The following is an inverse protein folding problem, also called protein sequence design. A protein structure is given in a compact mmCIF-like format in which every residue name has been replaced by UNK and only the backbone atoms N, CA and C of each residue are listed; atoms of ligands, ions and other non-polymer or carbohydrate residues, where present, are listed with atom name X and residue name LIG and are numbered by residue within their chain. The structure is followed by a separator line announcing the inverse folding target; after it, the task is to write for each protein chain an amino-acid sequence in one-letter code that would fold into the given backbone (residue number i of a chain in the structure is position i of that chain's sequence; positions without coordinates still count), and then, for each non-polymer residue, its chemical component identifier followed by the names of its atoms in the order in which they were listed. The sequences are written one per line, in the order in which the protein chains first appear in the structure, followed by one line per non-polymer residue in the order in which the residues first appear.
data_IF_897448984254
#
_entry.id   IF_897448984254
#
_cell.length_a   1.000
_cell.length_b   1.000
_cell.length_c   1.000
_cell.angle_alpha   90.00
_cell.angle_beta   90.00
_cell.angle_gamma   90.00
#
_symmetry.space_group_name_H-M   'P 1'
#
loop_
_entity.id
_entity.type
_entity.pdbx_description
1 polymer ?
#
# COMPACT_ATOMS: atom_id res chain seq x y z
N UNK A 1 -18.93 -18.43 -8.44
CA UNK A 1 -17.82 -17.21 -8.40
C UNK A 1 -18.76 -15.93 -8.47
N UNK A 2 -18.43 -15.41 -7.17
CA UNK A 2 -18.35 -14.17 -7.18
C UNK A 2 -17.97 -13.18 -7.50
N UNK A 3 -17.89 -12.38 -8.45
CA UNK A 3 -17.03 -11.44 -9.54
C UNK A 3 -16.94 -9.99 -7.97
N UNK A 4 -15.61 -10.40 -7.36
CA UNK A 4 -15.26 -9.22 -6.21
C UNK A 4 -15.18 -8.16 -7.11
N UNK A 5 -16.09 -7.10 -6.93
CA UNK A 5 -16.53 -5.71 -7.92
C UNK A 5 -14.57 -5.12 -7.22
N UNK A 6 -14.32 -4.02 -8.17
CA UNK A 6 -13.42 -3.21 -8.48
C UNK A 6 -13.29 -2.51 -7.07
N UNK A 7 -12.47 -1.97 -6.28
CA UNK A 7 -12.81 -1.31 -5.27
C UNK A 7 -12.72 0.27 -5.43
N UNK A 8 -13.94 0.89 -5.32
CA UNK A 8 -13.64 2.46 -5.24
C UNK A 8 -12.43 3.49 -4.52
N UNK A 9 -12.33 4.47 -4.55
CA UNK A 9 -11.05 5.29 -3.80
C UNK A 9 -12.34 5.29 -2.48
N UNK A 10 -13.54 5.56 -2.19
CA UNK A 10 -14.40 5.61 -1.29
C UNK A 10 -14.62 4.29 -0.34
N UNK A 11 -14.46 3.20 -1.04
CA UNK A 11 -14.12 1.91 -0.54
C UNK A 11 -12.89 1.85 0.10
N UNK A 12 -11.72 1.89 -0.63
CA UNK A 12 -10.03 1.70 -0.11
C UNK A 12 -10.35 2.96 1.18
N UNK A 13 -10.30 4.37 1.42
CA UNK A 13 -10.51 5.18 2.14
C UNK A 13 -11.45 4.64 3.21
N UNK A 14 -12.51 4.27 3.29
CA UNK A 14 -13.45 3.21 4.09
C UNK A 14 -12.75 2.07 4.68
N UNK A 15 -12.26 1.07 4.38
CA UNK A 15 -11.44 0.35 4.25
C UNK A 15 -10.17 0.79 5.19
N UNK A 16 -9.28 1.87 5.17
CA UNK A 16 -8.22 2.37 5.83
C UNK A 16 -8.92 2.83 7.37
N UNK A 17 -9.69 3.62 6.99
CA UNK A 17 -10.86 3.76 8.28
C UNK A 17 -11.38 2.65 9.49
N UNK A 18 -11.52 1.71 8.63
CA UNK A 18 -11.76 0.58 9.48
C UNK A 18 -10.47 -0.25 10.28
N UNK A 19 -9.38 0.09 9.48
CA UNK A 19 -8.40 -0.58 10.36
C UNK A 19 -7.43 0.50 10.93
N UNK A 20 -8.73 1.50 11.12
CA UNK A 20 -8.27 2.64 12.51
C UNK A 20 -6.91 3.06 12.23
N UNK A 21 -6.89 3.42 10.86
CA UNK A 21 -5.49 4.34 9.63
C UNK A 21 -6.32 5.71 9.58
N UNK A 22 -5.72 6.70 9.34
CA UNK A 22 -5.88 8.17 9.08
C UNK A 22 -5.94 8.07 7.62
N UNK A 23 -6.81 8.44 6.30
CA UNK A 23 -6.38 7.91 5.34
C UNK A 23 -5.58 9.72 5.31
N UNK A 24 -5.35 10.95 5.81
CA UNK A 24 -5.25 12.22 5.56
C UNK A 24 -3.44 11.55 5.82
N UNK A 25 -3.08 11.20 6.75
CA UNK A 25 -1.83 10.53 7.69
C UNK A 25 -1.13 9.43 6.23
N UNK A 26 -1.94 8.81 5.80
CA UNK A 26 -1.22 7.09 4.94
C UNK A 26 -1.43 8.16 3.88
N UNK A 27 -2.31 9.23 2.98
CA UNK A 27 -1.98 9.57 1.89
C UNK A 27 -0.58 10.52 2.26
N UNK A 28 -0.34 11.40 3.19
CA UNK A 28 1.07 12.08 3.48
C UNK A 28 2.12 11.79 3.38
N UNK A 29 2.36 10.04 4.08
CA UNK A 29 3.42 9.17 4.07
C UNK A 29 3.17 8.68 2.37
N UNK A 30 2.65 8.54 1.59
CA UNK A 30 2.80 7.70 0.50
C UNK A 30 3.26 8.65 -0.53
N UNK A 31 2.32 10.19 -0.69
CA UNK A 31 3.47 11.09 -1.22
C UNK A 31 4.55 11.65 -0.96
N UNK A 32 5.36 11.55 0.30
CA UNK A 32 6.61 11.37 0.83
C UNK A 32 7.31 10.50 0.37
N UNK A 33 6.73 9.28 0.32
CA UNK A 33 7.85 8.30 -0.47
C UNK A 33 7.81 8.63 -2.12
N UNK A 34 6.69 8.95 -2.82
CA UNK A 34 7.00 8.95 -4.32
C UNK A 34 7.70 10.35 -5.14
N UNK A 35 7.69 11.26 -3.59
CA UNK A 35 8.46 12.25 -3.51
C UNK A 35 9.97 11.61 -3.20
N UNK A 36 10.37 10.69 -2.94
CA UNK A 36 11.58 10.40 -2.66
C UNK A 36 12.23 9.57 -3.86
N UNK A 37 11.02 8.95 -3.92
CA UNK A 37 11.49 8.00 -5.67
C UNK A 37 11.61 8.57 -6.93
N UNK A 38 11.05 9.18 -7.06
CA UNK A 38 10.53 10.57 -8.37
C UNK A 38 11.61 11.83 -8.17
N UNK A 39 12.62 11.85 -6.79
CA UNK A 39 13.39 13.19 -6.90
C UNK A 39 14.37 13.50 -7.70
N UNK A 40 14.86 12.63 -8.74
CA UNK A 40 16.05 13.05 -9.29
C UNK A 40 15.26 12.59 -10.72
N UNK A 41 14.16 12.58 -11.10
CA UNK A 41 13.42 12.96 -12.21
C UNK A 41 12.01 11.68 -12.47
N UNK A 42 11.47 11.57 -13.53
CA UNK A 42 10.56 10.49 -14.00
C UNK A 42 11.01 9.16 -13.60
N UNK A 43 10.24 8.13 -14.15
CA UNK A 43 10.85 6.61 -14.33
C UNK A 43 11.36 6.79 -16.25
N UNK A 44 12.66 7.15 -16.17
CA UNK A 44 12.89 7.16 -17.84
C UNK A 44 12.42 5.96 -18.27
N UNK A 45 12.93 4.73 -17.73
CA UNK A 45 12.71 3.22 -18.24
C UNK A 45 10.89 3.41 -18.79
N UNK A 46 10.41 3.42 -18.10
CA UNK A 46 9.12 3.43 -17.95
C UNK A 46 8.61 4.26 -19.30
N UNK A 47 9.12 5.87 -19.47
CA UNK A 47 8.13 6.86 -20.07
C UNK A 47 9.10 6.30 -21.24
N UNK A 48 10.47 6.08 -21.53
CA UNK A 48 10.95 5.44 -22.96
C UNK A 48 10.49 4.40 -23.74
N UNK A 49 9.74 3.23 -22.85
CA UNK A 49 9.43 2.00 -23.18
C UNK A 49 7.78 2.31 -23.66
N UNK A 50 6.79 2.84 -22.91
CA UNK A 50 5.40 2.56 -22.57
C UNK A 50 4.81 4.25 -23.38
N UNK A 51 3.82 3.58 -23.71
CA UNK A 51 2.96 5.29 -24.07
C UNK A 51 1.34 5.36 -23.13
N UNK A 52 0.33 5.24 -23.83
CA UNK A 52 -0.60 5.24 -23.25
C UNK A 52 -1.54 3.52 -23.08
N UNK A 53 -0.29 2.84 -22.96
CA UNK A 53 -1.35 0.86 -23.03
C UNK A 53 -1.84 0.81 -21.52
N UNK A 54 -2.73 0.25 -21.53
CA UNK A 54 -3.38 -0.09 -20.23
C UNK A 54 -3.06 -1.42 -20.33
N UNK A 55 -3.03 -1.84 -18.80
CA UNK A 55 -2.61 -3.18 -18.81
C UNK A 55 -3.75 -4.23 -17.23
N UNK A 56 -3.17 -5.13 -16.83
CA UNK A 56 -3.89 -5.84 -16.10
C UNK A 56 -2.77 -6.53 -15.54
N UNK A 57 -2.32 -6.30 -13.90
CA UNK A 57 -1.28 -7.00 -13.18
C UNK A 57 -1.23 -7.25 -11.96
N UNK A 58 -0.98 -8.19 -11.51
CA UNK A 58 -1.54 -9.45 -9.86
C UNK A 58 -0.04 -9.04 -9.29
N UNK A 59 0.10 -8.77 -8.06
CA UNK A 59 0.40 -8.93 -6.59
C UNK A 59 0.53 -10.22 -6.35
N UNK A 60 1.80 -10.76 -6.21
CA UNK A 60 1.45 -12.46 -5.98
C UNK A 60 2.91 -12.57 -4.83
N UNK A 61 2.41 -13.49 -3.36
CA UNK A 61 3.15 -13.73 -2.19
C UNK A 61 4.40 -14.96 -2.72
N UNK A 62 5.21 -14.53 -2.84
CA UNK A 62 6.68 -15.57 -2.80
C UNK A 62 7.04 -16.12 -1.52
N UNK A 63 6.16 -16.02 -0.44
CA UNK A 63 6.44 -16.75 0.70
C UNK A 63 5.56 -16.18 1.53
N UNK A 64 6.00 -17.66 2.49
CA UNK A 64 4.92 -17.41 3.63
C UNK A 64 4.56 -16.32 4.25
N UNK A 65 3.30 -15.97 4.74
CA UNK A 65 3.35 -15.02 6.23
C UNK A 65 2.16 -14.24 6.24
N UNK A 66 2.36 -13.12 7.17
CA UNK A 66 0.62 -12.46 7.35
C UNK A 66 0.72 -11.58 6.56
N UNK A 67 -0.15 -11.41 6.25
CA UNK A 67 -0.17 -9.80 5.33
C UNK A 67 -0.73 -8.63 6.43
N UNK A 68 -0.56 -7.56 5.91
CA UNK A 68 -0.30 -6.16 6.60
C UNK A 68 -0.48 -4.97 5.47
N UNK A 69 -1.12 -4.27 5.20
CA UNK A 69 -0.97 -2.69 4.48
C UNK A 69 -1.30 -3.10 2.79
N UNK A 70 -2.39 -3.83 2.90
CA UNK A 70 -2.95 -3.88 1.30
C UNK A 70 -3.79 -2.97 0.91
N UNK A 71 -4.41 -2.35 2.24
CA UNK A 71 -5.39 -1.43 1.49
C UNK A 71 -4.35 0.31 1.75
N UNK A 72 -3.50 0.25 1.73
CA UNK A 72 -2.00 1.70 1.94
C UNK A 72 -1.83 0.88 0.60
N UNK A 73 -0.79 -0.10 0.21
CA UNK A 73 -0.57 -0.58 -1.35
C UNK A 73 -1.96 -0.29 -2.65
N UNK A 74 -3.10 -0.41 -1.83
CA UNK A 74 -4.33 -0.12 -3.01
C UNK A 74 -3.96 1.24 -3.23
N UNK A 75 -4.32 2.03 -1.62
CA UNK A 75 -4.19 3.46 -1.82
C UNK A 75 -3.04 4.23 -2.36
N UNK A 76 -1.45 3.51 -2.40
CA UNK A 76 -0.72 3.97 -3.53
C UNK A 76 -1.03 4.16 -5.07
N UNK A 77 -1.40 3.05 -5.36
CA UNK A 77 -1.94 2.79 -6.69
C UNK A 77 -2.91 4.19 -7.03
N UNK A 78 -3.62 3.93 -6.47
CA UNK A 78 -4.44 4.62 -6.62
C UNK A 78 -4.37 6.35 -6.92
N UNK A 79 -3.21 6.92 -5.95
CA UNK A 79 -2.75 8.13 -5.50
C UNK A 79 -1.69 8.62 -6.94
N UNK A 80 -1.03 7.60 -7.03
CA UNK A 80 -0.22 7.75 -8.27
C UNK A 80 -0.85 7.95 -10.03
N UNK A 81 -2.23 7.93 -10.14
CA UNK A 81 -3.06 7.88 -11.24
C UNK A 81 -3.08 9.36 -12.02
N UNK A 82 -3.15 10.88 -11.04
CA UNK A 82 -2.75 12.04 -11.57
C UNK A 82 -1.54 11.97 -12.33
N UNK A 83 -0.06 11.39 -11.20
CA UNK A 83 1.47 11.70 -11.56
C UNK A 83 1.71 11.69 -13.14
N UNK A 84 1.04 10.15 -13.71
CA UNK A 84 1.40 9.44 -14.53
C UNK A 84 0.93 10.59 -16.01
N UNK A 85 -0.47 11.50 -16.14
CA UNK A 85 -0.46 12.27 -17.03
C UNK A 85 -0.35 13.41 -17.75
N UNK A 86 0.77 13.87 -16.43
CA UNK A 86 1.24 15.35 -16.28
C UNK A 86 3.01 15.20 -16.36
N UNK A 87 3.32 15.25 -17.48
CA UNK A 87 4.95 15.07 -17.56
C UNK A 87 5.46 16.84 -16.93
N UNK A 88 4.75 17.69 -16.66
CA UNK A 88 5.31 18.55 -15.93
C UNK A 88 5.83 18.31 -14.19
N UNK A 89 4.97 17.67 -13.86
CA UNK A 89 4.78 17.41 -12.00
C UNK A 89 5.97 16.27 -11.38
N UNK A 90 6.76 15.97 -12.45
CA UNK A 90 8.26 15.22 -12.14
C UNK A 90 9.28 16.70 -11.53
N UNK A 91 9.07 17.80 -12.50
CA UNK A 91 9.75 19.10 -12.15
C UNK A 91 9.12 20.12 -10.81
N UNK A 92 7.82 19.58 -10.53
CA UNK A 92 7.12 20.35 -9.60
C UNK A 92 6.92 19.84 -8.37
N UNK A 93 7.47 18.84 -8.05
CA UNK A 93 7.55 18.37 -6.36
C UNK A 93 7.78 19.55 -5.21
N UNK A 94 6.66 20.33 -5.32
CA UNK A 94 6.91 20.83 -4.11
C UNK A 94 6.01 20.36 -3.33
N UNK A 95 6.59 20.29 -1.94
CA UNK A 95 5.79 20.05 -0.77
C UNK A 95 4.09 20.13 -0.45
N UNK A 96 3.81 21.47 -1.08
CA UNK A 96 2.80 22.03 -1.26
C UNK A 96 1.66 22.21 -2.20
N UNK A 97 1.69 21.53 -3.24
CA UNK A 97 0.93 20.77 -4.60
C UNK A 97 -0.07 19.99 -3.59
N UNK A 98 -1.32 20.20 -3.50
CA UNK A 98 -2.37 19.47 -3.15
C UNK A 98 -3.31 18.87 -4.39
N UNK A 99 -2.42 17.53 -4.62
CA UNK A 99 -3.46 16.76 -5.81
C UNK A 99 -5.06 16.60 -5.51
N UNK A 100 -5.49 17.14 -6.70
CA UNK A 100 -6.88 17.65 -6.89
C UNK A 100 -7.22 15.79 -7.69
N UNK A 101 -8.01 15.37 -7.25
CA UNK A 101 -8.06 14.16 -7.69
C UNK A 101 -9.79 13.84 -8.62
N UNK A 102 -9.18 14.98 -10.03
CA UNK A 102 -9.89 14.54 -11.07
C UNK A 102 -9.08 14.36 -12.29
N UNK A 103 -8.94 12.75 -12.16
CA UNK A 103 -8.34 11.91 -13.43
C UNK A 103 -9.62 11.64 -14.17
N UNK A 104 -9.34 11.95 -15.47
CA UNK A 104 -10.07 11.52 -16.83
C UNK A 104 -10.17 9.91 -16.62
N UNK A 105 -11.49 9.48 -17.03
CA UNK A 105 -11.37 8.27 -17.42
C UNK A 105 -10.14 7.34 -17.96
N UNK A 106 -9.41 7.87 -18.76
CA UNK A 106 -7.58 7.39 -19.27
C UNK A 106 -7.23 6.86 -18.08
N UNK A 107 -6.84 7.89 -16.85
CA UNK A 107 -6.23 7.66 -16.16
C UNK A 107 -6.29 6.64 -14.73
N UNK A 108 -7.83 6.24 -14.85
CA UNK A 108 -8.73 5.48 -14.13
C UNK A 108 -7.22 3.79 -13.61
N UNK A 109 -7.13 3.68 -11.93
CA UNK A 109 -6.34 3.19 -11.95
C UNK A 109 -7.72 2.03 -11.18
N UNK A 110 -7.82 1.05 -11.54
CA UNK A 110 -9.13 -0.13 -10.74
C UNK A 110 -8.30 -1.44 -10.13
N UNK A 111 -8.64 -0.98 -8.81
CA UNK A 111 -7.52 -2.17 -7.32
C UNK A 111 -8.59 -2.82 -7.17
N UNK A 112 -8.31 -4.16 -7.02
CA UNK A 112 -9.00 -5.45 -6.78
C UNK A 112 -8.23 -6.32 -5.32
N UNK A 113 -8.77 -5.76 -4.09
CA UNK A 113 -8.25 -6.31 -2.92
C UNK A 113 -8.75 -7.74 -3.30
N UNK A 114 -7.79 -8.90 -3.15
CA UNK A 114 -8.25 -10.74 -3.02
C UNK A 114 -8.34 -10.97 -1.89
N UNK A 115 -7.33 -10.36 -0.68
CA UNK A 115 -7.00 -11.11 0.10
C UNK A 115 -6.76 -9.70 1.48
N UNK A 116 -7.34 -9.93 2.54
CA UNK A 116 -7.57 -8.80 3.87
C UNK A 116 -5.80 -9.27 4.51
N UNK A 117 -5.74 -8.06 5.39
CA UNK A 117 -4.97 -7.47 6.18
C UNK A 117 -5.00 -8.57 7.32
N UNK A 118 -4.09 -9.78 7.54
CA UNK A 118 -3.96 -10.55 9.02
C UNK A 118 -4.56 -11.82 8.49
N UNK A 119 -4.60 -12.08 7.15
CA UNK A 119 -4.77 -13.45 6.79
C UNK A 119 -3.21 -13.87 6.10
N UNK A 120 -3.22 -14.83 6.21
CA UNK A 120 -1.79 -15.97 6.33
C UNK A 120 -1.70 -16.17 4.48
N UNK A 121 -0.53 -16.08 4.31
CA UNK A 121 -0.65 -16.16 2.74
C UNK A 121 0.89 -17.50 2.82
N UNK A 122 0.67 -17.59 1.55
CA UNK A 122 1.86 -18.84 0.79
C UNK A 122 2.07 -18.32 -0.55
N UNK A 123 3.71 -18.68 -1.30
CA UNK A 123 3.81 -18.76 -2.38
C UNK A 123 2.62 -19.01 -3.34
N UNK A 124 2.36 -18.03 -4.59
CA UNK A 124 1.32 -18.35 -5.46
C UNK A 124 0.10 -17.59 -5.13
N UNK A 125 -0.24 -17.32 -4.04
CA UNK A 125 -1.45 -16.32 -3.18
C UNK A 125 -1.25 -15.26 -4.02
N UNK A 126 -2.58 -14.83 -4.89
CA UNK A 126 -2.42 -13.21 -5.39
C UNK A 126 -3.49 -12.67 -4.68
N UNK A 127 -2.70 -11.42 -3.20
CA UNK A 127 -2.74 -10.27 -2.72
C UNK A 127 -3.91 -9.44 -3.25
N UNK A 128 -3.22 -8.90 -4.05
CA UNK A 128 -4.71 -7.64 -4.79
C UNK A 128 -4.26 -7.77 -6.60
N UNK A 129 -5.26 -7.78 -7.46
CA UNK A 129 -5.15 -7.17 -9.14
C UNK A 129 -5.61 -5.85 -9.35
N UNK A 130 -4.84 -5.53 -10.28
CA UNK A 130 -4.49 -3.94 -10.51
C UNK A 130 -5.00 -3.82 -11.78
N UNK A 131 -5.50 -3.11 -12.69
CA UNK A 131 -6.32 -2.39 -13.61
C UNK A 131 -5.83 -1.20 -14.07
N UNK A 132 -5.05 -0.41 -14.73
CA UNK A 132 -4.45 0.79 -15.08
C UNK A 132 -3.62 1.61 -16.38
N UNK A 133 -3.07 2.48 -16.33
CA UNK A 133 -2.12 2.80 -17.79
C UNK A 133 -0.69 2.66 -16.90
N UNK A 134 0.10 1.44 -17.83
CA UNK A 134 1.22 0.59 -17.53
C UNK A 134 2.15 1.48 -17.13
N UNK A 135 2.21 3.07 -17.32
CA UNK A 135 3.06 4.10 -16.94
C UNK A 135 2.64 4.04 -14.83
N UNK A 136 1.67 4.59 -15.21
CA UNK A 136 1.20 4.58 -13.59
C UNK A 136 1.39 3.29 -12.51
N UNK A 137 1.22 2.20 -13.08
CA UNK A 137 1.25 1.00 -12.55
C UNK A 137 2.53 0.61 -12.22
N UNK A 138 3.55 0.62 -13.46
CA UNK A 138 5.05 0.40 -13.18
C UNK A 138 5.78 1.84 -11.79
N UNK A 139 5.22 3.07 -12.11
CA UNK A 139 5.65 3.94 -11.29
C UNK A 139 5.44 3.90 -9.91
N UNK A 140 4.12 3.44 -9.70
CA UNK A 140 3.98 2.94 -8.06
C UNK A 140 3.87 1.77 -7.43
N UNK A 141 4.74 1.06 -8.69
CA UNK A 141 4.60 -0.40 -8.14
C UNK A 141 5.73 -0.63 -6.85
N UNK A 142 7.15 0.05 -7.32
CA UNK A 142 7.87 0.66 -5.48
C UNK A 142 8.04 0.47 -4.88
N UNK A 143 7.04 1.75 -4.46
CA UNK A 143 6.49 2.22 -3.28
C UNK A 143 5.66 1.46 -2.41
N UNK A 144 4.56 0.92 -3.68
CA UNK A 144 3.38 0.16 -2.91
C UNK A 144 3.85 -1.43 -2.77
N UNK A 145 4.73 -1.94 -3.08
CA UNK A 145 4.82 -2.88 -2.74
C UNK A 145 6.00 -2.96 -1.40
N UNK A 146 7.36 -1.89 -1.56
CA UNK A 146 7.92 -2.04 -0.43
C UNK A 146 7.12 -1.70 1.08
N UNK A 147 5.87 -0.42 0.94
CA UNK A 147 4.84 -0.47 2.10
C UNK A 147 4.52 -1.76 2.17
N UNK A 148 3.73 -2.81 1.57
CA UNK A 148 3.32 -3.40 1.56
C UNK A 148 4.06 -4.74 2.54
N UNK A 149 5.32 -4.98 1.61
CA UNK A 149 6.59 -6.12 2.35
C UNK A 149 6.93 -5.80 3.89
N UNK A 150 7.30 -4.28 3.56
CA UNK A 150 7.36 -3.84 5.51
C UNK A 150 6.60 -4.14 6.30
N UNK A 151 5.08 -3.93 5.62
CA UNK A 151 4.28 -4.22 7.06
C UNK A 151 3.92 -5.43 7.23
N UNK A 152 3.90 -6.34 6.28
CA UNK A 152 3.64 -7.70 6.29
C UNK A 152 4.90 -8.64 7.20
N UNK A 153 6.18 -7.89 6.74
CA UNK A 153 7.03 -8.73 7.21
C UNK A 153 6.89 -8.32 9.05
N UNK A 154 6.55 -7.28 9.42
CA UNK A 154 6.14 -6.82 11.17
C UNK A 154 5.11 -7.93 11.30
N UNK A 155 3.91 -8.09 10.41
CA UNK A 155 2.78 -8.87 10.75
C UNK A 155 3.15 -10.13 11.14
N UNK A 156 4.28 -10.63 10.16
CA UNK A 156 4.19 -12.20 9.72
C UNK A 156 5.50 -12.28 11.14
N UNK A 157 6.33 -11.43 11.48
CA UNK A 157 7.19 -11.44 12.72
C UNK A 157 6.47 -11.49 13.86
N UNK A 158 5.19 -10.71 14.51
CA UNK A 158 4.23 -10.55 15.25
C UNK A 158 3.38 -11.77 15.51
N UNK A 159 3.20 -12.40 13.89
CA UNK A 159 1.92 -13.44 14.53
C UNK A 159 2.83 -14.62 14.82
N UNK A 160 4.42 -14.78 14.66
CA UNK A 160 4.72 -15.75 14.35
C UNK A 160 5.15 -15.94 16.57
N UNK A 161 5.75 -14.92 16.86
CA UNK A 161 5.44 -14.47 18.21
C UNK A 161 3.93 -15.10 18.76
N UNK A 162 2.72 -14.31 18.75
CA UNK A 162 1.56 -14.92 19.05
C UNK A 162 1.38 -16.38 18.93
N UNK A 163 1.56 -17.09 17.95
CA UNK A 163 1.54 -18.69 17.42
C UNK A 163 2.47 -19.12 18.43
N UNK A 164 3.39 -18.57 18.94
CA UNK A 164 4.42 -19.49 20.26
C UNK A 164 3.87 -19.52 21.51
N UNK A 165 3.25 -18.42 21.59
CA UNK A 165 1.96 -18.47 22.64
C UNK A 165 0.76 -18.29 23.18
N UNK A 166 -0.14 -19.56 21.72
CA UNK A 166 -0.69 -20.32 21.88
C UNK A 166 -1.07 -21.17 23.21
N UNK A 167 -2.11 -21.03 23.78
CA UNK A 167 -2.74 -21.43 24.76
C UNK A 167 -2.42 -20.27 26.35
N UNK A 168 -1.57 -19.53 26.28
CA UNK A 168 -0.89 -18.62 27.16
C UNK A 168 -2.02 -17.09 27.55
N UNK A 169 -2.27 -16.95 28.72
CA UNK A 169 -3.14 -15.60 28.39
C UNK A 169 -2.25 -13.87 28.21
N UNK A 170 -0.48 -14.40 27.79
CA UNK A 170 0.12 -13.74 27.61
C UNK A 170 0.11 -13.00 25.90
N UNK A 171 0.06 -11.75 25.95
CA UNK A 171 -0.05 -11.22 24.44
C UNK A 171 1.43 -10.42 24.23
N UNK A 172 1.49 -10.55 22.65
CA UNK A 172 2.52 -9.66 22.28
C UNK A 172 2.42 -8.53 22.07
N UNK A 173 2.73 -7.32 22.53
CA UNK A 173 2.83 -5.82 22.82
C UNK A 173 3.78 -5.43 21.52
N UNK A 174 3.30 -4.45 20.98
CA UNK A 174 4.90 -3.57 20.25
C UNK A 174 5.20 -2.70 21.90
N UNK A 175 6.09 -1.78 20.73
CA UNK A 175 6.90 -0.02 21.24
C UNK A 175 6.82 1.02 20.91
N UNK A 176 7.17 2.00 21.19
CA UNK A 176 7.77 2.99 20.34
C UNK A 176 8.90 3.10 19.59
N UNK A 177 9.96 2.07 19.45
CA UNK A 177 11.13 1.61 19.01
C UNK A 177 10.45 1.59 17.65
N UNK A 178 10.13 2.17 16.42
CA UNK A 178 9.50 2.73 15.04
C UNK A 178 10.80 3.21 14.30
N UNK A 179 10.12 2.58 13.21
CA UNK A 179 11.43 3.77 12.22
C UNK A 179 10.36 4.80 12.18
N UNK A 180 10.96 5.63 12.07
CA UNK A 180 10.62 7.22 11.90
C UNK A 180 10.05 7.23 10.75
N UNK A 181 8.47 8.09 11.07
CA UNK A 181 7.79 8.21 10.24
C UNK A 181 6.59 6.99 9.74
N UNK A 182 6.77 5.87 10.05
CA UNK A 182 5.99 4.72 9.68
C UNK A 182 5.26 3.99 11.04
N UNK A 183 5.63 4.90 12.09
CA UNK A 183 4.85 4.57 13.91
C UNK A 183 3.11 4.02 13.38
N UNK A 184 2.88 4.90 12.87
CA UNK A 184 0.89 4.30 12.89
C UNK A 184 1.03 3.38 11.99
N UNK A 185 1.61 2.94 11.39
CA UNK A 185 1.37 1.71 10.00
C UNK A 185 2.60 0.61 11.10
N UNK A 186 3.50 0.46 11.13
CA UNK A 186 4.05 -0.65 12.02
C UNK A 186 3.25 -0.81 13.22
N UNK A 187 2.34 -0.17 14.01
CA UNK A 187 1.68 -0.57 14.88
C UNK A 187 0.23 -1.15 14.33
N UNK A 188 -0.28 -0.49 13.40
CA UNK A 188 -0.98 -1.17 12.62
C UNK A 188 -0.68 -2.79 12.46
N UNK A 189 0.50 -3.13 11.64
CA UNK A 189 0.92 -4.11 11.22
C UNK A 189 0.90 -5.43 12.38
N UNK A 190 1.27 -4.81 13.66
CA UNK A 190 1.81 -5.78 14.56
C UNK A 190 -0.04 -6.35 14.49
N UNK A 191 -0.76 -5.37 14.86
CA UNK A 191 -2.36 -5.67 15.17
C UNK A 191 -2.97 -6.90 14.08
N UNK A 192 -2.54 -6.74 13.29
CA UNK A 192 -2.32 -7.63 12.01
C UNK A 192 -2.05 -9.22 11.85
N UNK A 193 -0.20 -9.13 12.46
CA UNK A 193 -0.36 -10.08 13.50
C UNK A 193 -1.00 -10.78 14.79
N UNK A 194 -1.75 -10.11 14.90
CA UNK A 194 -2.58 -10.64 16.30
C UNK A 194 -1.85 -10.01 17.76
N UNK A 195 -0.88 -9.18 17.73
CA UNK A 195 -0.47 -8.87 18.82
C UNK A 195 -1.22 -7.73 19.24
N UNK A 196 -1.16 -6.77 20.13
CA UNK A 196 -1.67 -5.55 20.70
C UNK A 196 -0.79 -4.11 20.87
N UNK A 197 -1.54 -2.93 21.08
CA UNK A 197 -0.48 -1.61 20.44
C UNK A 197 -0.09 -1.22 22.30
N UNK A 198 0.60 -1.31 22.37
CA UNK A 198 0.89 -0.06 23.08
C UNK A 198 0.49 1.48 22.77
N UNK A 199 0.80 2.70 23.75
CA UNK A 199 0.27 4.02 23.75
C UNK A 199 0.74 4.17 22.46
N UNK A 200 0.03 5.19 21.58
CA UNK A 200 0.62 5.83 20.37
C UNK A 200 1.77 7.06 20.87
N UNK A 201 1.48 7.88 21.49
CA UNK A 201 2.72 8.79 22.16
C UNK A 201 2.87 8.91 23.60
#
# INVERSE_FOLDING_TARGET
MMGSASSTHDDIVATLKDAVLDPAQVRTLIEATFAEDLRWGPDVTTEAIFGDERATAQVVSRAHGTLAGVPVGAYALQLMAPYSSDHRLASQYSPTHRLTNQGSHETQVHVQMRMADGERVQPGDVVLTVEGPVRTLLTAERTMLNLVSQLSGVATATAAWVDALAGSPTKVRDTRKTVPGLRVLQKYAVRCGGGVNHRMG
#
